data_IF_890624454443
#
_entry.id   IF_890624454443
#
_cell.length_a   1.000
_cell.length_b   1.000
_cell.length_c   1.000
_cell.angle_alpha   90.00
_cell.angle_beta   90.00
_cell.angle_gamma   90.00
#
_symmetry.space_group_name_H-M   'P 1'
#
loop_
_entity.id
_entity.type
_entity.pdbx_description
1 polymer ?
#
# COMPACT_ATOMS: atom_id res chain seq x y z
N UNK A 1 -68.12 33.95 23.88
CA UNK A 1 -66.70 34.44 24.06
C UNK A 1 -65.70 34.10 24.56
N UNK A 2 -65.52 32.34 23.71
CA UNK A 2 -64.19 31.86 24.92
C UNK A 2 -63.26 31.86 23.45
N UNK A 3 -62.22 32.49 23.94
CA UNK A 3 -60.70 32.36 23.24
C UNK A 3 -60.05 30.99 23.23
N UNK A 4 -60.01 29.91 22.35
CA UNK A 4 -58.98 28.84 23.00
C UNK A 4 -57.47 29.06 22.45
N UNK A 5 -56.73 29.20 23.14
CA UNK A 5 -55.71 29.08 23.15
C UNK A 5 -54.82 28.06 21.88
N UNK A 6 -54.20 28.18 20.61
CA UNK A 6 -53.41 27.38 20.63
C UNK A 6 -52.46 27.17 20.34
N UNK A 7 -51.82 27.25 21.07
CA UNK A 7 -50.11 26.83 21.32
C UNK A 7 -50.03 25.44 22.06
N UNK A 8 -49.55 24.49 21.63
CA UNK A 8 -48.76 23.74 22.53
C UNK A 8 -48.24 21.85 21.37
N UNK A 9 -48.60 21.89 20.39
CA UNK A 9 -47.92 20.58 19.65
C UNK A 9 -46.72 20.75 19.00
N UNK A 10 -46.45 22.05 18.60
CA UNK A 10 -45.17 22.78 17.74
C UNK A 10 -43.52 22.25 18.94
N UNK A 11 -43.84 22.84 19.69
CA UNK A 11 -42.34 22.47 20.28
C UNK A 11 -41.86 21.49 20.84
N UNK A 12 -42.80 20.18 21.17
CA UNK A 12 -42.42 19.38 21.49
C UNK A 12 -41.90 18.16 20.11
N UNK A 13 -42.24 18.43 19.17
CA UNK A 13 -41.84 17.49 18.09
C UNK A 13 -40.25 17.65 17.82
N UNK A 14 -40.16 19.44 17.97
CA UNK A 14 -38.99 19.75 17.58
C UNK A 14 -37.61 19.35 18.64
N UNK A 15 -38.25 19.38 19.47
CA UNK A 15 -37.03 19.16 20.91
C UNK A 15 -36.94 17.52 20.96
N UNK A 16 -38.02 16.56 20.27
CA UNK A 16 -38.14 15.32 20.48
C UNK A 16 -37.22 14.86 19.32
N UNK A 17 -37.15 15.63 18.05
CA UNK A 17 -36.07 15.09 16.87
C UNK A 17 -34.65 15.27 17.26
N UNK A 18 -34.57 16.53 18.05
CA UNK A 18 -33.13 16.94 17.99
C UNK A 18 -32.27 15.95 19.21
N UNK A 19 -33.29 15.42 20.29
CA UNK A 19 -32.41 14.86 21.28
C UNK A 19 -32.47 13.23 20.83
N UNK A 20 -33.26 12.58 19.44
CA UNK A 20 -33.02 11.35 18.90
C UNK A 20 -32.05 11.52 17.96
N UNK A 21 -31.63 12.73 17.31
CA UNK A 21 -30.28 12.67 16.45
C UNK A 21 -29.25 12.62 17.06
N UNK A 22 -29.45 13.46 18.47
CA UNK A 22 -27.77 13.31 19.39
C UNK A 22 -27.72 11.84 20.35
N UNK A 23 -28.81 11.25 20.56
CA UNK A 23 -28.77 10.09 21.17
C UNK A 23 -28.30 9.30 19.84
N UNK A 24 -28.63 9.40 18.59
CA UNK A 24 -28.30 8.05 17.65
C UNK A 24 -26.71 8.57 17.31
N UNK A 25 -25.95 10.05 17.11
CA UNK A 25 -24.97 10.33 16.86
C UNK A 25 -24.47 9.70 18.11
N UNK A 26 -24.99 10.08 19.03
CA UNK A 26 -23.90 9.53 20.37
C UNK A 26 -23.59 8.15 20.42
N UNK A 27 -25.04 7.39 20.12
CA UNK A 27 -24.92 5.58 20.33
C UNK A 27 -23.86 5.45 19.12
N UNK A 28 -23.73 5.98 17.88
CA UNK A 28 -22.82 5.65 16.73
C UNK A 28 -21.62 6.12 17.05
N UNK A 29 -21.36 7.32 17.96
CA UNK A 29 -19.79 7.29 18.46
C UNK A 29 -19.10 6.75 19.69
N UNK A 30 -20.26 5.85 20.32
CA UNK A 30 -19.76 4.91 21.69
C UNK A 30 -19.58 3.36 20.72
N UNK A 31 -20.12 3.30 19.59
CA UNK A 31 -20.05 1.77 19.08
C UNK A 31 -18.55 1.72 18.49
N UNK A 32 -18.73 3.22 17.77
CA UNK A 32 -17.26 2.76 17.17
C UNK A 32 -15.82 2.80 18.11
N UNK A 33 -15.96 3.83 19.52
CA UNK A 33 -14.99 4.02 20.32
C UNK A 33 -14.94 2.35 20.89
N UNK A 34 -15.97 1.86 21.07
CA UNK A 34 -16.33 0.64 21.39
C UNK A 34 -15.20 -0.72 20.60
N UNK A 35 -15.80 -0.45 19.23
CA UNK A 35 -15.08 -1.60 18.05
C UNK A 35 -13.61 -1.08 18.18
N UNK A 36 -13.11 0.21 17.86
CA UNK A 36 -11.94 0.40 17.84
C UNK A 36 -10.94 -0.04 19.41
N UNK A 37 -11.71 0.22 20.55
CA UNK A 37 -11.38 -0.75 21.39
C UNK A 37 -11.00 -2.47 21.74
N UNK A 38 -11.84 -2.69 21.31
CA UNK A 38 -11.95 -3.93 21.01
C UNK A 38 -10.73 -4.49 19.79
N UNK A 39 -10.45 -4.02 18.75
CA UNK A 39 -9.46 -3.81 17.45
C UNK A 39 -8.13 -3.81 18.01
N UNK A 40 -8.07 -2.85 18.75
CA UNK A 40 -6.83 -2.45 19.53
C UNK A 40 -6.40 -3.60 20.90
N UNK A 41 -7.05 -4.02 21.71
CA UNK A 41 -6.99 -5.28 22.43
C UNK A 41 -6.84 -6.55 22.03
N UNK A 42 -7.38 -6.95 20.79
CA UNK A 42 -7.15 -7.80 20.36
C UNK A 42 -5.68 -7.89 19.17
N UNK A 43 -5.23 -6.98 18.43
CA UNK A 43 -4.39 -6.67 18.12
C UNK A 43 -3.17 -6.46 19.44
N UNK A 44 -2.84 -6.45 20.51
CA UNK A 44 -2.18 -6.50 21.54
C UNK A 44 -2.32 -7.65 22.01
N UNK A 45 -3.12 -8.62 22.09
CA UNK A 45 -3.28 -9.79 22.27
C UNK A 45 -2.21 -10.70 21.53
N UNK A 46 -2.28 -10.02 20.28
CA UNK A 46 -1.72 -10.95 18.95
C UNK A 46 -0.02 -10.31 19.14
N UNK A 47 0.08 -9.43 19.87
CA UNK A 47 1.85 -8.94 20.50
C UNK A 47 1.80 -7.65 19.03
N UNK A 48 0.83 -7.42 18.93
CA UNK A 48 0.68 -5.95 18.00
C UNK A 48 0.68 -4.71 18.49
N UNK A 49 1.55 -3.81 18.14
CA UNK A 49 1.75 -2.34 19.27
C UNK A 49 1.52 -0.78 18.15
N UNK A 50 0.61 -0.35 18.44
CA UNK A 50 0.51 0.98 18.31
C UNK A 50 1.77 1.95 17.68
N UNK A 51 2.00 2.40 16.74
CA UNK A 51 2.82 3.62 16.48
C UNK A 51 3.51 4.36 17.58
N UNK A 52 4.87 4.58 17.77
CA UNK A 52 5.08 5.53 19.03
C UNK A 52 5.27 6.52 18.27
N UNK A 53 5.03 7.13 17.02
CA UNK A 53 5.02 8.69 16.72
C UNK A 53 4.20 8.37 15.17
N UNK A 54 3.41 8.79 14.73
CA UNK A 54 2.46 9.06 13.29
C UNK A 54 1.83 10.50 13.21
N UNK A 55 2.53 11.11 12.35
CA UNK A 55 1.88 12.10 11.84
C UNK A 55 1.19 12.27 10.27
N UNK A 56 0.55 12.98 10.21
CA UNK A 56 0.01 13.19 8.62
C UNK A 56 0.72 14.23 8.38
N UNK A 57 1.18 13.81 7.06
CA UNK A 57 2.09 14.76 6.28
C UNK A 57 1.26 15.97 5.32
N UNK A 58 0.36 15.20 4.73
CA UNK A 58 -0.62 15.42 3.47
C UNK A 58 -1.79 14.73 3.32
N UNK A 59 -2.22 15.46 2.55
CA UNK A 59 -3.47 15.21 1.73
C UNK A 59 -3.67 14.75 0.46
N UNK A 60 -4.00 13.02 -0.17
CA UNK A 60 -3.71 13.02 -1.78
C UNK A 60 -4.87 13.64 -2.46
N UNK A 61 -3.80 14.27 -3.80
CA UNK A 61 -4.67 14.80 -4.56
C UNK A 61 -5.85 13.97 -5.32
N UNK A 62 -6.51 14.83 -5.73
CA UNK A 62 -8.05 14.66 -6.38
C UNK A 62 -7.63 13.62 -7.80
N UNK A 63 -6.89 13.32 -8.07
CA UNK A 63 -6.14 12.55 -9.12
C UNK A 63 -5.30 11.46 -8.62
N UNK A 64 -5.22 11.04 -7.31
CA UNK A 64 -4.55 9.79 -6.72
C UNK A 64 -5.82 9.07 -5.80
N UNK A 65 -6.96 9.14 -6.30
CA UNK A 65 -8.21 8.37 -5.43
C UNK A 65 -7.92 6.99 -4.68
N UNK A 66 -6.89 5.99 -5.81
CA UNK A 66 -6.70 4.60 -5.27
C UNK A 66 -5.26 4.86 -5.10
N UNK A 67 -4.27 5.70 -4.27
CA UNK A 67 -3.47 5.51 -4.33
C UNK A 67 -3.10 3.91 -3.66
N UNK A 68 -2.37 2.92 -4.81
CA UNK A 68 -1.47 1.97 -4.67
C UNK A 68 -0.07 2.57 -3.99
N UNK A 69 0.65 1.17 -4.13
CA UNK A 69 2.18 0.96 -4.23
C UNK A 69 3.17 2.51 -4.14
N UNK A 70 3.99 2.42 -3.20
CA UNK A 70 4.59 4.07 -2.58
C UNK A 70 6.23 3.40 -2.71
N UNK A 71 6.86 4.67 -3.32
CA UNK A 71 8.42 4.82 -3.35
C UNK A 71 9.19 5.84 -3.35
N UNK A 72 10.06 6.45 -2.31
CA UNK A 72 10.63 7.36 -2.33
C UNK A 72 11.48 7.22 -3.51
N UNK A 73 11.77 8.70 -4.13
CA UNK A 73 12.86 8.74 -4.72
C UNK A 73 14.32 9.16 -4.53
N UNK A 74 15.04 8.40 -4.50
CA UNK A 74 16.88 8.10 -4.28
C UNK A 74 17.63 9.25 -5.12
N UNK A 75 17.27 9.63 -6.38
CA UNK A 75 17.71 10.70 -6.95
C UNK A 75 17.42 12.15 -7.52
N UNK A 76 15.56 12.21 -6.86
CA UNK A 76 14.95 13.67 -6.87
C UNK A 76 14.62 13.45 -5.08
N UNK A 77 15.59 14.22 -3.97
CA UNK A 77 15.45 14.47 -3.14
C UNK A 77 13.69 15.50 -2.48
N UNK A 78 13.23 14.63 -1.72
CA UNK A 78 11.79 14.74 -1.56
C UNK A 78 10.54 14.34 -2.52
N UNK A 79 10.76 13.97 -3.21
CA UNK A 79 9.55 13.28 -4.08
C UNK A 79 9.43 12.23 -3.99
N UNK A 80 8.25 11.33 -4.11
CA UNK A 80 7.51 9.95 -3.96
C UNK A 80 6.86 9.76 -5.42
N UNK A 81 6.76 8.60 -5.42
CA UNK A 81 6.42 8.12 -6.86
C UNK A 81 5.24 7.13 -6.09
N UNK A 82 4.07 7.23 -6.95
CA UNK A 82 2.64 6.35 -6.48
C UNK A 82 1.92 6.00 -7.99
N UNK A 83 1.27 5.06 -7.80
CA UNK A 83 0.16 5.09 -9.04
C UNK A 83 -1.19 4.85 -8.47
N UNK A 84 -2.02 4.76 -9.05
CA UNK A 84 -3.64 4.40 -8.59
C UNK A 84 -3.79 2.87 -8.89
N UNK A 85 -4.25 2.10 -8.60
CA UNK A 85 -4.69 1.09 -8.89
C UNK A 85 -5.64 0.62 -9.91
N UNK A 86 -6.26 -0.92 -9.97
CA UNK A 86 -7.15 -0.67 -10.93
C UNK A 86 -8.15 0.46 -12.00
N UNK A 87 -8.54 0.50 -12.63
CA UNK A 87 -9.39 1.26 -13.89
C UNK A 87 -9.01 2.82 -13.88
N UNK A 88 -7.49 3.04 -13.65
CA UNK A 88 -6.66 4.12 -13.93
C UNK A 88 -6.34 3.66 -15.50
N UNK A 89 -5.76 4.70 -16.10
CA UNK A 89 -4.56 4.68 -17.33
C UNK A 89 -3.33 4.65 -16.73
N UNK A 90 -2.55 4.14 -17.88
CA UNK A 90 -0.91 3.73 -16.90
C UNK A 90 -0.07 4.96 -16.98
N UNK A 91 -0.13 5.79 -15.76
CA UNK A 91 0.49 6.70 -15.01
C UNK A 91 0.99 6.23 -13.70
N UNK A 92 2.25 7.11 -13.63
CA UNK A 92 3.11 7.30 -12.64
C UNK A 92 2.27 8.78 -12.00
N UNK A 93 2.55 8.89 -10.97
CA UNK A 93 2.79 10.16 -10.17
C UNK A 93 3.75 10.63 -9.65
N UNK A 94 4.40 12.10 -9.35
CA UNK A 94 5.11 12.19 -8.41
C UNK A 94 4.34 13.46 -7.74
N UNK A 95 5.20 13.02 -6.41
CA UNK A 95 4.11 13.95 -5.16
C UNK A 95 5.16 14.39 -4.79
N UNK A 96 4.87 15.45 -3.74
CA UNK A 96 6.47 15.99 -2.83
C UNK A 96 6.16 15.45 -1.22
N UNK A 97 6.53 15.68 -0.34
CA UNK A 97 6.15 15.62 0.97
C UNK A 97 5.39 15.88 1.74
N UNK A 98 4.14 16.90 1.31
CA UNK A 98 3.09 17.25 1.54
C UNK A 98 2.14 16.93 0.58
N UNK A 99 2.29 15.72 0.15
CA UNK A 99 1.21 14.92 -1.05
C UNK A 99 0.75 16.10 -2.03
N UNK A 100 1.53 17.08 -2.24
CA UNK A 100 1.49 17.76 -3.75
C UNK A 100 1.07 17.02 -5.33
N UNK A 101 0.60 16.85 -6.02
CA UNK A 101 0.93 16.76 -7.24
C UNK A 101 2.10 17.31 -7.60
N UNK A 102 3.08 16.90 -8.10
CA UNK A 102 4.44 17.26 -9.08
C UNK A 102 4.65 17.49 -10.55
N UNK A 103 3.99 16.01 -11.00
CA UNK A 103 3.62 15.88 -12.54
C UNK A 103 3.25 14.51 -12.58
N UNK A 104 2.74 13.98 -13.40
CA UNK A 104 2.00 12.64 -14.35
C UNK A 104 2.94 12.33 -15.20
N UNK A 105 3.33 11.44 -14.93
CA UNK A 105 3.33 10.42 -16.45
C UNK A 105 3.27 9.57 -17.02
N UNK A 106 2.08 9.67 -18.34
CA UNK A 106 1.87 8.39 -19.03
C UNK A 106 2.84 7.28 -19.36
N UNK A 107 2.41 5.68 -19.10
CA UNK A 107 3.79 5.21 -19.48
C UNK A 107 3.07 4.22 -20.89
N UNK A 108 3.92 4.59 -21.81
CA UNK A 108 4.02 4.23 -23.47
C UNK A 108 4.05 2.70 -23.43
N UNK A 109 2.80 2.04 -23.75
CA UNK A 109 3.20 0.52 -23.97
C UNK A 109 2.47 -0.41 -22.54
N UNK A 110 2.55 0.73 -21.50
CA UNK A 110 2.24 -0.59 -20.40
C UNK A 110 0.65 -0.60 -20.75
N UNK A 111 0.51 -2.03 -19.78
CA UNK A 111 -1.06 -2.11 -20.11
C UNK A 111 -1.11 -1.85 -18.68
N UNK A 112 -1.98 -0.94 -18.18
CA UNK A 112 -2.99 -0.76 -16.17
C UNK A 112 -4.21 -1.57 -16.14
N UNK A 113 -3.86 -3.14 -16.00
CA UNK A 113 -4.84 -4.12 -15.82
C UNK A 113 -5.43 -3.93 -14.15
N UNK A 114 -4.39 -4.14 -13.40
CA UNK A 114 -4.67 -4.17 -11.81
C UNK A 114 -3.12 -3.83 -11.26
N UNK A 115 -2.87 -2.50 -11.25
CA UNK A 115 -1.69 -2.05 -10.58
C UNK A 115 -1.60 -2.30 -9.68
N UNK A 116 -0.75 -2.86 -8.50
CA UNK A 116 -1.04 -2.75 -7.24
C UNK A 116 0.51 -2.63 -6.26
N UNK A 117 1.44 -2.59 -6.83
CA UNK A 117 2.62 -1.99 -6.09
C UNK A 117 3.53 -1.51 -7.01
N UNK A 118 4.49 -0.88 -5.81
CA UNK A 118 6.00 -0.25 -7.23
C UNK A 118 7.37 -0.96 -6.00
N UNK A 119 8.51 -0.79 -6.87
CA UNK A 119 9.54 -0.78 -6.07
C UNK A 119 10.23 0.26 -6.64
N UNK A 120 11.70 0.73 -6.41
CA UNK A 120 12.58 1.23 -7.01
C UNK A 120 13.90 0.67 -6.79
N UNK A 121 14.48 0.86 -8.03
CA UNK A 121 16.06 0.12 -7.78
C UNK A 121 16.84 0.37 -9.18
N UNK A 122 18.08 -0.59 -9.42
CA UNK A 122 18.85 -0.02 -10.90
C UNK A 122 18.41 -0.37 -12.07
N UNK A 123 18.72 0.32 -12.41
CA UNK A 123 17.79 -0.43 -14.12
C UNK A 123 18.81 -1.57 -14.42
N UNK A 124 18.00 -2.26 -15.42
CA UNK A 124 18.41 -3.66 -15.38
C UNK A 124 20.08 -3.46 -16.29
N UNK A 125 19.99 -2.42 -17.29
CA UNK A 125 21.53 -2.63 -17.83
C UNK A 125 22.30 -1.67 -17.70
N UNK A 126 21.65 -1.01 -16.18
CA UNK A 126 22.72 -0.01 -15.79
C UNK A 126 22.24 0.16 -14.04
N UNK A 127 23.55 0.00 -13.33
CA UNK A 127 23.03 -0.34 -12.10
C UNK A 127 23.24 1.57 -11.23
N UNK A 128 23.91 2.31 -11.92
CA UNK A 128 23.82 3.58 -12.23
C UNK A 128 22.28 4.34 -12.34
N UNK A 129 21.49 3.68 -12.86
CA UNK A 129 20.43 4.82 -13.47
C UNK A 129 19.38 4.20 -12.38
N UNK A 130 18.56 4.79 -12.25
CA UNK A 130 17.19 4.72 -11.10
C UNK A 130 15.73 4.47 -12.06
N UNK A 131 15.21 2.97 -11.68
CA UNK A 131 14.09 2.40 -12.22
C UNK A 131 13.51 2.52 -11.58
N UNK A 132 11.99 3.04 -11.75
CA UNK A 132 10.69 2.60 -11.17
C UNK A 132 10.09 0.78 -11.90
N UNK A 133 10.09 -0.06 -11.06
CA UNK A 133 9.08 -1.08 -10.95
C UNK A 133 7.91 -1.24 -10.56
N UNK A 134 6.78 -1.35 -11.91
CA UNK A 134 5.56 -1.58 -11.65
C UNK A 134 4.42 -2.66 -11.35
N UNK A 135 4.45 -3.20 -10.54
CA UNK A 135 3.96 -4.50 -10.69
C UNK A 135 2.14 -4.38 -11.31
N UNK A 136 2.17 -4.97 -12.60
CA UNK A 136 0.46 -5.85 -12.87
C UNK A 136 0.54 -6.89 -12.48
N UNK A 137 0.13 -6.93 -11.07
CA UNK A 137 -0.17 -8.00 -10.79
C UNK A 137 -1.42 -8.60 -9.67
N UNK A 138 -2.51 -7.85 -9.90
CA UNK A 138 -3.60 -8.02 -8.84
C UNK A 138 -4.48 -8.80 -9.87
N UNK A 139 -5.11 -9.37 -9.00
CA UNK A 139 -6.08 -10.88 -9.61
C UNK A 139 -7.07 -10.86 -8.75
N UNK A 140 -7.69 -10.32 -8.18
CA UNK A 140 -9.06 -10.64 -7.45
C UNK A 140 -9.56 -11.55 -7.62
N UNK A 141 -10.01 -12.16 -8.67
CA UNK A 141 -10.75 -13.53 -9.21
C UNK A 141 -9.91 -14.60 -9.69
N UNK A 142 -9.04 -14.55 -9.43
CA UNK A 142 -7.57 -15.84 -9.51
C UNK A 142 -8.20 -16.45 -10.70
N UNK A 143 -8.25 -15.37 -11.88
CA UNK A 143 -8.21 -15.93 -13.28
C UNK A 143 -6.99 -15.14 -14.41
N UNK A 144 -5.75 -14.64 -13.99
CA UNK A 144 -5.13 -14.33 -14.85
C UNK A 144 -3.54 -15.39 -14.95
N UNK A 145 -4.08 -16.08 -15.57
CA UNK A 145 -2.48 -17.00 -16.46
C UNK A 145 -1.17 -16.70 -16.50
N UNK A 146 -0.86 -15.44 -16.85
CA UNK A 146 0.27 -14.54 -16.19
C UNK A 146 -0.10 -13.03 -15.46
N UNK A 147 1.31 -12.79 -15.46
CA UNK A 147 0.92 -11.03 -14.78
C UNK A 147 2.19 -10.22 -15.15
N UNK A 148 2.47 -9.48 -15.08
CA UNK A 148 3.93 -8.71 -15.36
C UNK A 148 4.58 -7.43 -14.41
N UNK A 149 5.42 -7.16 -14.54
CA UNK A 149 6.57 -5.90 -13.82
C UNK A 149 6.64 -5.20 -14.72
N UNK A 150 6.40 -3.70 -14.96
CA UNK A 150 6.80 -2.95 -15.90
C UNK A 150 8.24 -2.34 -15.48
N UNK A 151 9.03 -2.20 -16.35
CA UNK A 151 10.67 -1.56 -15.94
C UNK A 151 10.63 -0.04 -16.21
N UNK A 152 10.42 1.12 -15.81
CA UNK A 152 10.23 2.14 -16.54
C UNK A 152 11.93 3.07 -15.81
N UNK A 153 12.74 3.62 -16.67
CA UNK A 153 13.47 4.86 -16.10
C UNK A 153 12.92 6.12 -15.25
N UNK A 154 13.41 5.99 -14.02
CA UNK A 154 12.35 7.65 -12.99
C UNK A 154 12.96 8.51 -13.57
N UNK A 155 11.57 9.44 -13.84
CA UNK A 155 11.39 9.99 -14.51
C UNK A 155 11.86 11.39 -14.04
N UNK A 156 12.37 12.54 -14.44
CA UNK A 156 12.32 13.77 -13.82
C UNK A 156 11.24 14.38 -13.74
N UNK A 157 10.80 14.71 -12.80
CA UNK A 157 9.49 15.14 -12.28
C UNK A 157 9.71 16.92 -12.47
N UNK A 158 10.39 17.56 -12.57
CA UNK A 158 11.25 18.88 -13.09
C UNK A 158 10.32 19.70 -14.53
N UNK A 159 10.57 18.61 -15.28
CA UNK A 159 9.52 18.43 -16.68
C UNK A 159 8.46 18.90 -16.54
N UNK A 160 7.73 18.22 -15.36
CA UNK A 160 6.33 18.53 -15.41
C UNK A 160 5.55 17.03 -16.10
N UNK A 161 3.97 17.27 -16.46
CA UNK A 161 3.36 16.35 -17.25
C UNK A 161 4.28 15.50 -18.47
N UNK A 162 4.26 14.62 -18.96
CA UNK A 162 4.41 14.08 -19.88
C UNK A 162 4.33 12.84 -20.09
N UNK A 163 4.98 11.80 -21.13
CA UNK A 163 4.96 10.57 -21.33
C UNK A 163 6.41 10.12 -21.73
N UNK A 164 6.40 8.53 -20.84
CA UNK A 164 7.77 8.14 -20.82
C UNK A 164 7.27 6.48 -21.38
N UNK A 165 8.51 6.04 -22.28
CA UNK A 165 8.22 4.92 -22.52
C UNK A 165 8.90 3.90 -21.76
N UNK A 166 8.47 2.47 -21.88
CA UNK A 166 8.77 1.34 -21.10
C UNK A 166 10.46 0.62 -21.34
N UNK A 167 11.13 0.56 -20.39
CA UNK A 167 12.70 -0.11 -20.85
C UNK A 167 12.75 -1.72 -21.10
N UNK A 168 11.55 -2.26 -20.26
CA UNK A 168 11.13 -3.45 -20.39
C UNK A 168 9.93 -4.04 -19.25
N UNK A 169 9.46 -5.58 -19.42
CA UNK A 169 8.69 -5.76 -18.73
C UNK A 169 9.39 -7.48 -18.68
N UNK A 170 8.83 -7.81 -17.47
CA UNK A 170 8.73 -9.08 -16.84
C UNK A 170 7.75 -9.88 -16.96
N UNK A 171 7.00 -10.62 -17.75
CA UNK A 171 6.11 -11.40 -17.49
C UNK A 171 6.48 -12.77 -16.95
N UNK A 172 5.13 -13.05 -16.26
CA UNK A 172 5.97 -13.92 -15.09
C UNK A 172 4.34 -14.78 -14.93
N UNK A 173 4.60 -16.39 -14.51
CA UNK A 173 3.23 -17.03 -14.34
C UNK A 173 3.97 -17.42 -12.66
N UNK A 174 2.92 -17.96 -11.96
CA UNK A 174 2.94 -18.91 -10.98
C UNK A 174 3.25 -19.90 -10.80
N UNK A 175 3.70 -20.86 -9.91
CA UNK A 175 4.28 -22.63 -10.55
C UNK A 175 2.17 -23.30 -10.01
N UNK A 176 1.73 -22.81 -9.22
CA UNK A 176 0.56 -23.41 -8.60
C UNK A 176 -0.19 -22.70 -8.88
N UNK A 177 -1.06 -21.87 -9.98
CA UNK A 177 -1.66 -21.52 -9.98
C UNK A 177 -2.05 -19.78 -10.34
N UNK A 178 -3.43 -19.19 -10.34
CA UNK A 178 -3.11 -17.23 -10.34
C UNK A 178 -2.96 -17.05 -8.76
N UNK A 179 -2.56 -16.38 -8.49
CA UNK A 179 -2.42 -15.07 -7.29
C UNK A 179 -2.83 -13.87 -7.63
N UNK A 180 -3.47 -13.51 -6.35
CA UNK A 180 -3.71 -12.24 -6.05
C UNK A 180 -2.07 -11.74 -5.50
N UNK A 181 -1.77 -10.58 -6.19
CA UNK A 181 -0.78 -10.28 -5.35
C UNK A 181 -0.72 -8.53 -5.11
N UNK A 182 -0.01 -8.35 -3.95
CA UNK A 182 0.06 -6.39 -3.73
C UNK A 182 1.20 -5.88 -3.23
N UNK A 183 2.35 -6.93 -3.26
CA UNK A 183 3.64 -6.14 -2.88
C UNK A 183 4.55 -7.23 -3.94
N UNK A 184 5.57 -5.27 -3.87
CA UNK A 184 6.96 -5.61 -4.82
C UNK A 184 7.24 -4.97 -3.92
N UNK A 185 8.41 -5.90 -4.00
CA UNK A 185 10.21 -4.88 -2.92
C UNK A 185 11.66 -5.30 -4.20
N UNK A 186 12.59 -4.96 -4.22
CA UNK A 186 13.03 -5.12 -4.94
C UNK A 186 14.92 -5.02 -4.03
N UNK A 187 15.90 -6.38 -4.03
CA UNK A 187 16.63 -6.58 -3.44
C UNK A 187 17.61 -5.94 -3.31
N UNK A 188 19.14 -5.37 -2.79
CA UNK A 188 19.95 -4.84 -3.04
C UNK A 188 20.77 -5.70 -4.03
N UNK A 189 20.42 -6.89 -4.26
CA UNK A 189 21.10 -7.74 -5.55
C UNK A 189 20.60 -7.52 -6.78
N UNK A 190 19.13 -6.96 -6.67
CA UNK A 190 18.17 -6.11 -7.59
C UNK A 190 17.23 -7.06 -8.38
N UNK A 191 17.32 -8.48 -7.29
CA UNK A 191 16.01 -9.45 -7.22
C UNK A 191 14.63 -8.79 -6.86
N UNK A 192 13.59 -9.23 -7.48
CA UNK A 192 12.39 -8.90 -7.10
C UNK A 192 11.67 -9.52 -6.17
N UNK A 193 10.64 -9.61 -5.14
CA UNK A 193 10.06 -9.85 -4.26
C UNK A 193 8.68 -9.66 -4.59
N UNK A 194 7.69 -10.45 -5.18
CA UNK A 194 6.75 -10.26 -5.37
C UNK A 194 5.61 -11.33 -4.03
N UNK A 195 5.04 -10.52 -3.23
CA UNK A 195 3.97 -10.75 -1.93
C UNK A 195 2.49 -10.80 -2.27
N UNK A 196 2.25 -12.24 -1.86
CA UNK A 196 0.80 -12.10 -2.20
C UNK A 196 -0.39 -11.34 -1.56
N UNK A 197 -1.52 -11.08 -1.46
CA UNK A 197 -2.91 -10.96 -0.71
C UNK A 197 -3.93 -12.30 -0.49
N UNK A 198 -3.26 -13.20 0.00
CA UNK A 198 -4.23 -14.19 0.63
C UNK A 198 -5.53 -13.92 1.17
N UNK A 199 -6.34 -14.47 0.67
CA UNK A 199 -7.95 -14.64 1.60
C UNK A 199 -8.13 -15.39 2.62
N UNK A 200 -7.55 -17.17 2.57
CA UNK A 200 -8.08 -18.04 2.75
C UNK A 200 -6.67 -18.96 2.85
N UNK A 201 -5.82 -18.17 2.71
CA UNK A 201 -4.38 -19.01 2.68
C UNK A 201 -3.23 -17.99 3.20
N UNK A 202 -2.26 -18.96 4.16
CA UNK A 202 -1.26 -17.99 4.88
C UNK A 202 -0.80 -17.33 3.40
N UNK A 203 -0.06 -16.06 3.67
CA UNK A 203 0.88 -15.04 2.67
C UNK A 203 1.76 -15.64 2.42
N UNK A 204 2.24 -15.59 0.98
CA UNK A 204 2.92 -16.21 0.24
C UNK A 204 4.09 -15.27 -0.50
N UNK A 205 5.72 -15.01 -0.61
CA UNK A 205 6.20 -14.40 -1.52
C UNK A 205 7.19 -15.51 -2.55
N UNK A 206 6.74 -14.78 -3.81
CA UNK A 206 8.14 -15.40 -5.03
C UNK A 206 9.09 -14.21 -4.68
N UNK A 207 10.34 -15.04 -5.45
CA UNK A 207 11.83 -14.49 -6.28
C UNK A 207 11.84 -14.06 -7.20
N UNK A 208 12.00 -13.72 -8.48
CA UNK A 208 12.63 -13.27 -9.46
C UNK A 208 13.86 -12.94 -9.41
N UNK A 209 15.22 -13.62 -10.08
CA UNK A 209 16.26 -13.09 -9.76
C UNK A 209 16.87 -12.27 -10.65
N UNK A 210 17.99 -11.20 -10.63
CA UNK A 210 18.19 -9.97 -10.87
C UNK A 210 18.43 -10.53 -12.86
N UNK A 211 18.78 -11.57 -12.59
CA UNK A 211 19.55 -12.46 -14.05
C UNK A 211 18.32 -12.83 -14.86
N UNK A 212 17.21 -13.43 -14.29
CA UNK A 212 16.16 -13.40 -15.05
C UNK A 212 15.10 -12.19 -15.70
N UNK A 213 15.35 -11.29 -14.25
CA UNK A 213 14.22 -9.64 -14.56
C UNK A 213 15.47 -8.83 -15.53
N UNK A 214 16.57 -9.43 -15.80
CA UNK A 214 17.52 -8.60 -17.09
C UNK A 214 17.20 -9.52 -18.34
N UNK A 215 17.29 -10.15 -18.22
CA UNK A 215 16.41 -11.27 -19.28
C UNK A 215 15.17 -11.23 -19.88
N UNK A 216 14.50 -10.94 -19.02
CA UNK A 216 12.89 -10.34 -19.85
C UNK A 216 12.80 -9.52 -19.75
N UNK A 217 13.18 -8.72 -19.29
CA UNK A 217 13.41 -7.30 -19.56
C UNK A 217 13.97 -6.79 -21.12
N UNK A 218 14.83 -7.48 -21.62
CA UNK A 218 15.28 -7.26 -22.55
C UNK A 218 14.85 -8.19 -23.27
N UNK A 219 14.23 -9.79 -23.79
CA UNK A 219 13.40 -10.30 -24.58
C UNK A 219 12.20 -10.35 -24.64
N UNK A 220 11.95 -10.10 -23.23
CA UNK A 220 9.98 -10.04 -22.85
C UNK A 220 9.91 -11.88 -22.60
N UNK A 221 10.75 -12.67 -22.55
CA UNK A 221 11.04 -14.09 -22.07
C UNK A 221 9.48 -14.05 -20.79
N UNK A 222 8.62 -14.84 -21.19
CA UNK A 222 7.75 -15.39 -19.83
C UNK A 222 8.93 -16.36 -19.02
N UNK A 223 8.67 -15.82 -17.52
CA UNK A 223 9.47 -16.35 -16.34
C UNK A 223 8.44 -17.34 -15.64
N UNK A 224 8.84 -18.17 -15.34
CA UNK A 224 8.20 -19.17 -14.25
C UNK A 224 8.61 -19.55 -13.34
N UNK A 225 7.72 -18.65 -12.38
CA UNK A 225 8.18 -18.61 -10.93
C UNK A 225 8.64 -19.93 -9.80
N UNK A 226 9.52 -20.30 -9.24
CA UNK A 226 9.48 -21.34 -8.56
C UNK A 226 8.60 -21.40 -7.56
N UNK A 227 8.45 -22.16 -6.64
CA UNK A 227 7.40 -22.91 -5.47
C UNK A 227 7.54 -21.36 -4.58
N UNK A 228 6.25 -20.39 -3.98
CA UNK A 228 6.80 -19.64 -3.24
C UNK A 228 6.80 -20.08 -1.92
N UNK A 229 7.14 -19.19 -0.91
CA UNK A 229 7.57 -19.21 0.32
C UNK A 229 6.72 -18.67 1.57
N UNK A 230 6.09 -19.23 2.70
CA UNK A 230 5.35 -18.43 2.89
C UNK A 230 5.73 -17.37 4.25
N UNK A 231 4.97 -16.45 4.32
CA UNK A 231 5.43 -15.39 5.83
C UNK A 231 4.07 -16.37 6.58
N UNK A 232 4.33 -15.93 7.64
CA UNK A 232 3.75 -16.47 9.02
C UNK A 232 2.44 -15.47 9.31
N UNK A 233 1.84 -14.73 8.04
CA UNK A 233 0.97 -13.47 8.08
C UNK A 233 -0.39 -14.49 7.73
N UNK A 234 -1.11 -14.75 8.70
CA UNK A 234 -2.55 -15.55 8.28
C UNK A 234 -4.02 -14.17 8.15
N UNK A 235 -3.96 -14.18 6.71
CA UNK A 235 -5.26 -13.73 6.64
C UNK A 235 -6.33 -13.21 7.48
N UNK A 236 -6.93 -12.46 7.99
CA UNK A 236 -8.30 -12.33 8.63
C UNK A 236 -8.95 -10.42 8.18
N UNK A 237 -10.13 -10.95 7.31
CA UNK A 237 -10.25 -9.45 6.28
C UNK A 237 -11.26 -8.90 7.51
N UNK A 238 -12.02 -9.35 8.24
CA UNK A 238 -12.34 -8.97 9.43
C UNK A 238 -12.16 -8.03 10.14
N UNK A 239 -10.77 -8.06 10.50
CA UNK A 239 -9.69 -7.47 10.84
C UNK A 239 -8.94 -6.69 10.46
N UNK A 240 -8.95 -6.47 8.67
CA UNK A 240 -8.26 -5.63 7.75
C UNK A 240 -6.65 -6.56 7.63
N UNK A 241 -6.55 -7.55 8.21
CA UNK A 241 -5.41 -8.26 7.97
C UNK A 241 -5.35 -8.99 6.47
N UNK A 242 -4.91 -8.06 6.03
CA UNK A 242 -4.82 -8.52 4.06
C UNK A 242 -3.57 -7.64 3.72
N UNK A 243 -2.64 -8.40 2.88
CA UNK A 243 -1.27 -7.40 2.26
C UNK A 243 -2.06 -6.51 1.34
N UNK A 244 -1.49 -5.07 1.38
CA UNK A 244 -1.80 -4.25 0.79
C UNK A 244 -0.37 -3.61 0.03
N UNK A 245 0.96 -4.08 0.65
CA UNK A 245 1.92 -3.45 -0.02
C UNK A 245 3.06 -3.77 0.84
N UNK A 246 4.42 -4.00 0.45
CA UNK A 246 5.76 -4.10 1.17
C UNK A 246 6.80 -3.38 0.59
N UNK A 247 7.84 -3.10 1.58
CA UNK A 247 9.09 -2.28 1.58
C UNK A 247 9.95 -3.21 1.81
N UNK A 248 11.36 -3.00 1.37
CA UNK A 248 12.74 -3.40 2.00
C UNK A 248 13.69 -1.94 2.56
N UNK A 249 13.91 -2.06 3.85
CA UNK A 249 14.73 -1.19 4.15
C UNK A 249 15.89 -0.52 3.44
N UNK A 250 16.87 0.71 3.67
CA UNK A 250 17.73 0.83 2.75
C UNK A 250 19.37 -0.30 2.69
N UNK A 251 19.12 -0.95 3.81
CA UNK A 251 20.25 -1.94 4.15
C UNK A 251 19.97 -3.26 3.39
N UNK A 252 18.53 -3.54 2.82
CA UNK A 252 18.35 -4.56 2.18
C UNK A 252 18.08 -5.66 3.34
N UNK A 253 17.92 -5.16 4.81
CA UNK A 253 17.88 -6.78 5.63
C UNK A 253 16.70 -6.44 6.34
N UNK A 254 15.78 -5.79 6.23
CA UNK A 254 14.27 -5.55 6.77
C UNK A 254 13.19 -5.41 5.88
N UNK A 255 12.42 -6.83 5.93
CA UNK A 255 11.41 -6.48 4.82
C UNK A 255 10.11 -6.27 5.86
N UNK A 256 9.42 -4.69 5.52
CA UNK A 256 8.04 -4.67 6.07
C UNK A 256 6.86 -4.96 4.67
N UNK A 257 5.87 -5.70 5.70
CA UNK A 257 4.88 -6.18 4.90
C UNK A 257 3.87 -5.41 5.51
N UNK A 258 3.20 -4.86 4.72
CA UNK A 258 1.81 -4.02 5.59
C UNK A 258 0.31 -4.20 5.17
N UNK A 259 -0.48 -4.44 5.72
CA UNK A 259 -1.75 -5.12 5.94
C UNK A 259 -2.63 -3.70 5.77
N UNK A 260 -4.07 -3.82 5.72
CA UNK A 260 -4.74 -2.59 5.98
C UNK A 260 -4.83 -2.27 7.36
N UNK A 261 -4.79 -3.06 8.28
CA UNK A 261 -4.80 -2.55 9.89
C UNK A 261 -2.78 -2.99 10.86
N UNK A 262 -2.32 -3.38 9.98
CA UNK A 262 -0.81 -4.01 10.74
C UNK A 262 0.62 -4.02 9.78
N UNK A 263 1.65 -3.89 10.53
CA UNK A 263 2.82 -3.66 9.45
C UNK A 263 3.85 -4.98 10.42
N UNK A 264 3.94 -5.63 9.18
CA UNK A 264 5.10 -6.91 9.95
C UNK A 264 6.26 -6.68 9.66
N UNK A 265 7.78 -7.11 10.30
CA UNK A 265 8.67 -6.96 9.76
C UNK A 265 9.54 -8.61 10.31
N UNK A 266 9.84 -8.90 8.80
CA UNK A 266 10.99 -10.25 8.70
C UNK A 266 12.45 -9.60 8.61
N UNK A 267 13.17 -10.22 9.02
CA UNK A 267 14.44 -10.42 8.05
C UNK A 267 14.94 -11.03 6.90
N UNK A 268 15.41 -10.32 6.30
CA UNK A 268 15.59 -10.36 5.14
C UNK A 268 17.31 -10.37 4.29
N UNK A 269 17.39 -11.32 3.71
CA UNK A 269 16.70 -12.14 2.86
C UNK A 269 16.35 -13.31 3.90
N UNK A 270 15.48 -13.93 3.83
CA UNK A 270 14.52 -15.02 4.53
C UNK A 270 15.83 -16.58 4.24
N UNK A 271 15.82 -17.22 5.09
CA UNK A 271 16.91 -17.84 4.86
C UNK A 271 15.99 -19.53 5.21
N UNK A 272 16.68 -20.47 6.39
CA UNK A 272 15.37 -21.64 6.60
C UNK A 272 14.43 -21.50 7.02
N UNK A 273 14.15 -20.25 8.23
CA UNK A 273 12.84 -20.36 9.09
C UNK A 273 12.67 -18.79 8.19
N UNK A 274 11.88 -17.99 8.50
CA UNK A 274 11.07 -16.42 8.73
C UNK A 274 11.31 -16.11 10.16
N UNK A 275 11.71 -15.37 10.07
CA UNK A 275 12.43 -14.53 11.52
C UNK A 275 11.85 -13.16 11.32
N UNK A 276 10.72 -12.70 12.78
CA UNK A 276 10.55 -11.39 12.59
C UNK A 276 11.43 -11.04 13.63
N UNK A 277 11.85 -9.71 12.98
CA UNK A 277 12.83 -8.77 13.87
C UNK A 277 12.17 -8.08 14.64
N UNK A 278 10.86 -7.54 14.64
CA UNK A 278 10.23 -6.65 15.57
C UNK A 278 8.26 -7.33 15.65
N UNK A 279 7.90 -7.29 16.76
CA UNK A 279 6.58 -7.36 16.91
C UNK A 279 5.80 -6.71 16.01
N UNK A 280 4.41 -6.79 15.54
CA UNK A 280 3.28 -6.26 14.34
C UNK A 280 3.54 -4.59 15.20
N UNK A 281 3.37 -3.51 14.32
CA UNK A 281 2.73 -2.60 14.22
C UNK A 281 1.26 -2.19 13.89
N UNK A 282 0.72 -1.85 14.86
CA UNK A 282 -1.02 -2.10 14.88
C UNK A 282 -1.27 -0.16 14.56
N UNK A 283 -2.27 -0.38 13.19
CA UNK A 283 -2.30 1.15 12.28
C UNK A 283 -3.70 1.42 13.05
N UNK A 284 -4.52 0.85 13.35
CA UNK A 284 -5.63 0.63 13.84
C UNK A 284 -6.45 1.61 12.53
N UNK A 285 -7.31 2.22 12.90
CA UNK A 285 -8.09 3.44 11.83
C UNK A 285 -7.15 4.72 11.80
N UNK A 286 -6.09 4.65 11.55
CA UNK A 286 -5.31 5.63 11.42
C UNK A 286 -5.34 6.36 9.96
N UNK A 287 -5.80 4.99 8.94
CA UNK A 287 -5.53 5.49 7.61
C UNK A 287 -7.12 4.84 7.39
N UNK A 288 -8.06 5.60 6.38
CA UNK A 288 -9.36 4.69 6.20
C UNK A 288 -9.12 3.24 4.81
N UNK A 289 -8.35 3.26 4.51
CA UNK A 289 -8.14 2.09 3.48
C UNK A 289 -7.03 1.93 2.72
N UNK A 290 -5.67 1.91 4.02
CA UNK A 290 -4.34 2.06 3.73
C UNK A 290 -3.00 0.88 3.05
N UNK A 291 -2.74 1.73 1.99
CA UNK A 291 -2.63 0.89 0.66
C UNK A 291 -0.43 0.79 0.72
N UNK A 292 -0.38 1.46 0.25
CA UNK A 292 1.37 1.89 -0.23
C UNK A 292 2.18 2.48 0.67
N UNK A 293 3.17 1.44 1.09
CA UNK A 293 4.33 1.36 1.78
C UNK A 293 6.41 1.80 1.84
N UNK A 294 6.69 2.87 2.56
CA UNK A 294 8.25 2.95 1.71
C UNK A 294 9.06 3.28 3.19
N UNK A 295 10.05 2.58 3.05
CA UNK A 295 11.01 3.17 4.09
C UNK A 295 11.75 4.81 3.82
N UNK A 296 11.80 5.39 5.00
CA UNK A 296 12.82 6.48 5.42
C UNK A 296 14.11 6.18 5.69
N UNK A 297 15.22 6.76 5.11
CA UNK A 297 16.65 6.71 5.99
C UNK A 297 16.75 6.18 7.18
N UNK A 298 15.52 7.54 7.97
CA UNK A 298 15.88 7.63 9.61
C UNK A 298 14.82 6.10 10.09
N UNK A 299 15.05 5.25 9.25
CA UNK A 299 13.92 4.02 9.84
C UNK A 299 12.25 4.14 9.95
N UNK A 300 11.37 5.17 9.97
CA UNK A 300 10.38 6.24 9.70
C UNK A 300 10.01 5.03 8.64
N UNK A 301 8.54 5.06 8.48
CA UNK A 301 7.40 4.46 7.28
C UNK A 301 7.16 5.56 6.69
N UNK A 302 6.48 5.66 5.57
CA UNK A 302 6.17 6.47 4.88
C UNK A 302 4.65 5.68 4.38
N UNK A 303 3.10 6.21 4.42
CA UNK A 303 2.13 4.92 3.82
C UNK A 303 1.60 6.46 3.10
N UNK A 304 0.65 5.55 2.45
CA UNK A 304 -0.66 5.57 1.39
C UNK A 304 -1.57 5.32 1.80
N UNK A 305 -2.85 5.96 2.12
CA UNK A 305 -4.10 5.59 1.81
C UNK A 305 -5.03 5.68 0.24
N UNK A 306 -6.10 5.16 -0.12
CA UNK A 306 -7.03 5.47 -0.93
C UNK A 306 -8.05 6.70 -0.15
N UNK A 307 -9.07 7.17 -1.62
CA UNK A 307 -9.79 8.36 -0.87
C UNK A 307 -10.67 7.62 -0.43
N UNK A 308 -11.81 7.83 0.44
CA UNK A 308 -13.08 7.43 0.69
C UNK A 308 -14.12 8.04 0.19
N UNK A 309 -15.71 8.01 0.65
CA UNK A 309 -16.26 9.10 0.45
C UNK A 309 -16.40 10.58 1.59
N UNK A 310 -15.87 9.78 2.30
CA UNK A 310 -15.51 10.76 4.00
C UNK A 310 -14.98 11.84 3.15
N UNK A 311 -13.69 11.62 2.49
CA UNK A 311 -12.85 12.53 2.20
C UNK A 311 -11.34 11.84 1.47
N UNK A 312 -10.28 12.67 1.07
CA UNK A 312 -9.16 12.49 0.11
C UNK A 312 -8.22 10.94 1.11
N UNK A 313 -7.75 10.52 0.51
CA UNK A 313 -6.59 9.87 1.31
C UNK A 313 -5.08 10.65 1.96
N UNK A 314 -4.70 10.01 2.49
CA UNK A 314 -3.49 10.32 3.06
C UNK A 314 -2.08 9.74 2.58
N UNK A 315 -1.53 10.68 3.23
CA UNK A 315 0.23 10.70 2.90
C UNK A 315 0.34 10.77 4.89
N UNK A 316 1.11 9.67 4.98
CA UNK A 316 1.49 10.02 6.53
C UNK A 316 2.91 8.95 6.53
N UNK A 317 3.64 9.73 8.01
CA UNK A 317 4.78 9.22 8.49
C UNK A 317 4.57 8.29 10.11
N UNK A 318 4.88 7.32 10.25
CA UNK A 318 4.86 6.92 10.90
C UNK A 318 5.63 5.53 11.75
N UNK A 319 5.98 5.67 13.25
CA UNK A 319 7.45 5.20 13.65
C UNK A 319 6.95 4.00 14.56
N UNK A 320 7.27 2.71 13.85
CA UNK A 320 6.81 1.09 14.57
C UNK A 320 7.74 0.98 15.41
N UNK A 321 7.90 0.71 17.00
CA UNK A 321 8.50 -0.22 17.91
C UNK A 321 9.26 -1.35 17.27
N UNK A 322 10.50 -1.12 17.90
CA UNK A 322 11.46 -2.28 17.72
C UNK A 322 12.02 -2.06 16.03
N UNK A 323 11.88 -1.15 15.17
CA UNK A 323 12.15 -0.89 13.80
C UNK A 323 12.64 0.51 13.85
N UNK A 324 14.13 0.81 13.08
CA UNK A 324 14.68 1.71 12.82
C UNK A 324 15.34 2.65 14.20
N UNK A 325 15.82 1.73 15.18
CA UNK A 325 16.79 2.33 16.01
C UNK A 325 18.47 2.12 15.48
#
# INVERSE_FOLDING_TARGET
>A
MTRGSVFSAAHWAIGGTVVFVVLIVWLLGVNGAREESARTRMAAERGAFAPTDAAEMGRMPNELRESSGLVISRVHPGVFWTHNDSGDEPRLYAIDATARLLATFEVEGAAARDWEAMALGPCPESSDTSCLYVADVGDNGFQRESVAIYIIEEPDPSIGNSTVALLGTVPFTYPDGPHNAEGLAITTGADLVVVTKERDRTTQFFEIPAADVRMAALDGGMQRLVAGRQLPIEPEPSVGRLVTDVALNSDGNVLAVRTYSEIYFFHWPVTERVEQVAEACFLGELEPQGEGIAFRDDGRLVLTSESTPEGAGYLRVVRCPGVGG
#
